data_IF_089263602376
#
_entry.id   IF_089263602376
#
_cell.length_a   1.000
_cell.length_b   1.000
_cell.length_c   1.000
_cell.angle_alpha   90.00
_cell.angle_beta   90.00
_cell.angle_gamma   90.00
#
_symmetry.space_group_name_H-M   'P 1'
#
loop_
_entity.id
_entity.type
_entity.pdbx_description
1 polymer ?
#
# COMPACT_ATOMS: atom_id res chain seq x y z
N UNK A 1 20.11 6.22 -3.04
CA UNK A 1 18.52 6.68 -3.62
C UNK A 1 18.73 4.91 -3.46
N UNK A 2 19.14 4.18 -4.10
CA UNK A 2 18.52 2.56 -4.41
C UNK A 2 18.06 1.60 -2.64
N UNK A 3 18.95 2.30 -1.67
CA UNK A 3 18.41 1.85 -0.58
C UNK A 3 17.39 2.09 0.18
N UNK A 4 16.41 3.61 0.25
CA UNK A 4 15.60 3.87 0.52
C UNK A 4 14.79 3.23 -0.11
N UNK A 5 14.71 2.67 -2.14
CA UNK A 5 13.66 2.22 -2.52
C UNK A 5 13.67 0.59 -2.05
N UNK A 6 14.72 0.12 -1.38
CA UNK A 6 14.58 -1.00 -1.32
C UNK A 6 14.04 -1.80 -0.23
N UNK A 7 14.21 -0.71 0.82
CA UNK A 7 13.76 -0.80 2.26
C UNK A 7 11.79 -0.39 1.66
N UNK A 8 11.43 0.45 1.58
CA UNK A 8 10.06 0.40 1.24
C UNK A 8 9.39 -0.34 0.57
N UNK A 9 10.25 -1.04 -0.57
CA UNK A 9 9.65 -2.28 -1.24
C UNK A 9 9.65 -3.49 -0.10
N UNK A 10 10.74 -3.60 0.59
CA UNK A 10 10.57 -4.92 1.63
C UNK A 10 9.33 -4.54 2.67
N UNK A 11 9.15 -2.75 3.09
CA UNK A 11 7.65 -3.30 3.65
C UNK A 11 6.84 -2.90 3.20
N UNK A 12 6.70 -2.82 1.79
CA UNK A 12 5.32 -3.13 1.43
C UNK A 12 5.37 -4.56 1.37
N UNK A 13 6.20 -5.39 0.92
CA UNK A 13 6.22 -6.96 0.56
C UNK A 13 5.82 -7.13 2.31
N UNK A 14 5.81 -6.78 3.58
CA UNK A 14 5.49 -7.04 4.78
C UNK A 14 4.30 -7.12 5.21
N UNK A 15 4.19 -5.71 5.03
CA UNK A 15 2.40 -5.57 5.14
C UNK A 15 1.19 -6.03 3.89
N UNK A 16 1.90 -6.02 3.06
CA UNK A 16 0.98 -6.77 2.00
C UNK A 16 1.02 -8.10 1.86
N UNK A 17 2.19 -8.55 2.08
CA UNK A 17 2.13 -10.26 1.94
C UNK A 17 2.28 -11.12 3.39
N UNK A 18 2.86 -10.67 4.33
CA UNK A 18 3.16 -10.59 5.47
C UNK A 18 2.09 -11.24 6.71
N UNK A 19 1.22 -9.98 6.60
CA UNK A 19 0.16 -9.75 7.48
C UNK A 19 -1.25 -10.67 6.97
N UNK A 20 -1.26 -10.82 5.28
CA UNK A 20 -2.36 -12.01 5.07
C UNK A 20 -2.25 -12.97 5.04
N UNK A 21 -0.73 -13.66 5.34
CA UNK A 21 0.09 -15.01 5.66
C UNK A 21 -0.26 -15.15 7.33
N UNK A 22 0.32 -14.17 8.24
CA UNK A 22 -0.12 -14.03 9.26
C UNK A 22 -1.78 -13.91 9.94
N UNK A 23 -2.65 -13.73 9.45
CA UNK A 23 -4.22 -14.13 9.34
C UNK A 23 -4.15 -15.38 8.66
N UNK A 24 -4.15 -15.66 7.90
CA UNK A 24 -4.25 -17.30 7.40
C UNK A 24 -3.73 -18.58 8.32
N UNK A 25 -2.51 -18.25 8.87
CA UNK A 25 -2.03 -19.02 9.91
C UNK A 25 -2.48 -19.22 11.37
N UNK A 26 -2.38 -18.24 11.82
CA UNK A 26 -2.92 -17.68 13.04
C UNK A 26 -4.59 -17.52 14.06
N UNK A 27 -5.07 -16.61 12.72
CA UNK A 27 -6.23 -16.59 13.29
C UNK A 27 -7.52 -17.57 12.80
N UNK A 28 -8.13 -17.70 14.20
CA UNK A 28 -9.39 -18.97 13.98
C UNK A 28 -10.63 -18.74 13.46
N UNK A 29 -11.03 -19.92 12.45
CA UNK A 29 -11.66 -19.07 11.01
C UNK A 29 -12.80 -18.06 11.74
N UNK A 30 -13.71 -18.36 12.79
CA UNK A 30 -14.46 -17.62 13.33
C UNK A 30 -14.39 -16.08 13.12
N UNK A 31 -12.91 -15.92 13.50
CA UNK A 31 -12.71 -14.15 13.65
C UNK A 31 -11.47 -14.21 12.53
N UNK A 32 -11.77 -14.81 11.11
CA UNK A 32 -10.98 -14.87 10.22
C UNK A 32 -11.59 -13.52 9.35
N UNK A 33 -12.69 -13.45 9.01
CA UNK A 33 -13.47 -12.63 8.64
C UNK A 33 -13.41 -11.15 9.31
N UNK A 34 -13.32 -10.78 10.78
CA UNK A 34 -13.13 -9.69 11.21
C UNK A 34 -11.54 -9.02 10.91
N UNK A 35 -10.60 -9.77 10.96
CA UNK A 35 -9.55 -9.40 10.37
C UNK A 35 -8.86 -9.27 8.86
N UNK A 36 -9.76 -9.86 8.06
CA UNK A 36 -10.07 -9.13 6.69
C UNK A 36 -10.55 -7.80 6.87
N UNK A 37 -11.54 -7.88 7.24
CA UNK A 37 -11.91 -6.44 7.29
C UNK A 37 -11.04 -4.87 8.03
N UNK A 38 -10.65 -5.58 8.66
CA UNK A 38 -9.67 -4.58 8.89
C UNK A 38 -8.22 -4.83 8.24
N UNK A 39 -7.90 -5.74 7.77
CA UNK A 39 -6.70 -5.22 6.69
C UNK A 39 -7.19 -4.58 5.72
N UNK A 40 -8.32 -4.96 5.02
CA UNK A 40 -8.94 -4.57 3.39
C UNK A 40 -9.55 -2.63 3.77
N UNK A 41 -10.37 -2.80 5.02
CA UNK A 41 -11.05 -1.35 5.38
C UNK A 41 -10.10 -0.45 6.10
N UNK A 42 -9.04 -0.33 6.91
CA UNK A 42 -8.09 -0.15 7.77
C UNK A 42 -6.58 0.12 7.05
N UNK A 43 -5.79 -1.43 7.31
CA UNK A 43 -4.32 -1.22 7.48
C UNK A 43 -3.93 -0.82 5.55
N UNK A 44 -4.95 -1.51 5.12
CA UNK A 44 -3.83 -1.49 3.49
C UNK A 44 -4.87 -0.09 2.86
N UNK A 45 -5.51 0.56 3.22
CA UNK A 45 -6.03 2.07 2.98
C UNK A 45 -5.15 2.91 3.72
N UNK A 46 -4.46 3.00 4.76
CA UNK A 46 -3.75 3.49 5.50
C UNK A 46 -2.45 3.56 4.67
N UNK A 47 -1.95 2.50 4.26
CA UNK A 47 -0.71 2.49 4.34
C UNK A 47 -0.49 2.66 2.95
N UNK A 48 -1.69 2.64 1.88
CA UNK A 48 -1.32 3.26 0.55
C UNK A 48 -1.42 4.20 0.64
N UNK A 49 -2.14 5.40 1.06
CA UNK A 49 -1.94 6.78 1.85
C UNK A 49 -0.26 7.22 1.92
N UNK A 50 0.12 6.34 2.99
CA UNK A 50 0.94 6.67 3.40
C UNK A 50 2.23 6.44 2.16
N UNK A 51 2.56 5.35 1.50
CA UNK A 51 3.20 5.70 0.42
C UNK A 51 2.86 6.27 -0.40
N UNK A 52 1.59 6.70 -0.91
CA UNK A 52 1.62 7.93 -1.50
C UNK A 52 1.85 9.61 -1.15
N UNK A 53 2.30 9.06 0.39
CA UNK A 53 2.86 10.65 0.75
C UNK A 53 4.23 10.55 0.73
N UNK A 54 4.75 9.19 0.59
CA UNK A 54 6.40 9.49 0.35
C UNK A 54 6.53 9.63 -1.37
N UNK A 55 6.18 8.91 -2.16
CA UNK A 55 6.09 8.87 -2.98
C UNK A 55 5.72 10.46 -3.88
N UNK A 56 5.06 11.35 -3.12
CA UNK A 56 5.05 12.77 -4.05
C UNK A 56 5.98 13.61 -3.01
N UNK A 57 6.77 13.10 -1.89
CA UNK A 57 7.84 14.00 -1.44
C UNK A 57 9.12 13.61 -2.22
N UNK A 58 9.28 12.41 -2.40
CA UNK A 58 10.53 11.94 -3.64
C UNK A 58 10.23 11.42 -5.06
N UNK A 59 9.23 12.04 -5.81
CA UNK A 59 8.91 11.75 -7.02
C UNK A 59 9.71 11.13 -8.09
N UNK A 60 11.12 11.10 -7.87
CA UNK A 60 12.17 10.86 -8.25
C UNK A 60 12.45 9.01 -8.64
N UNK A 61 12.35 8.68 -7.35
CA UNK A 61 12.62 7.40 -6.96
C UNK A 61 11.20 6.72 -6.26
N UNK A 62 10.63 7.13 -6.08
CA UNK A 62 9.09 6.51 -5.37
C UNK A 62 8.09 6.37 -5.74
N UNK A 63 7.55 6.96 -7.26
CA UNK A 63 6.38 7.03 -8.39
C UNK A 63 6.16 5.45 -8.19
N UNK A 64 6.85 4.71 -8.39
CA UNK A 64 6.63 3.11 -8.80
C UNK A 64 5.81 2.63 -7.34
N UNK A 65 6.22 2.74 -6.06
CA UNK A 65 5.43 2.32 -5.00
C UNK A 65 3.83 2.16 -5.44
N UNK A 66 3.36 3.11 -5.62
CA UNK A 66 1.64 2.87 -5.55
C UNK A 66 1.46 2.05 -6.03
N UNK A 67 1.87 1.34 -7.25
CA UNK A 67 1.88 0.59 -8.39
C UNK A 67 2.01 -1.03 -7.76
N UNK A 68 3.42 -0.84 -7.29
CA UNK A 68 4.00 -2.26 -6.68
C UNK A 68 2.98 -2.58 -5.43
N UNK A 69 2.71 -1.77 -4.78
CA UNK A 69 1.52 -1.89 -3.57
C UNK A 69 0.64 -2.52 -3.82
N UNK A 70 -0.01 -2.03 -4.93
CA UNK A 70 -1.14 -3.11 -5.34
C UNK A 70 -1.09 -4.25 -5.76
N UNK A 71 -0.20 -4.02 -6.49
CA UNK A 71 0.45 -5.67 -6.94
C UNK A 71 0.34 -6.66 -5.90
N UNK A 72 1.35 -6.21 -5.22
CA UNK A 72 1.54 -6.74 -3.84
C UNK A 72 0.12 -7.31 -3.17
N UNK A 73 -0.85 -6.53 -3.21
CA UNK A 73 -2.03 -6.75 -2.31
C UNK A 73 -2.57 -7.46 -3.48
N UNK A 74 -2.90 -7.74 -3.82
CA UNK A 74 -3.38 -8.71 -5.74
C UNK A 74 -2.67 -10.01 -4.65
N UNK A 75 -1.73 -10.37 -4.99
CA UNK A 75 -0.55 -11.40 -4.98
C UNK A 75 -0.76 -12.04 -3.12
N UNK A 76 -1.01 -11.32 -2.14
CA UNK A 76 -1.06 -11.58 -0.80
C UNK A 76 -2.54 -12.02 -0.56
N UNK A 77 -3.31 -11.35 -1.48
CA UNK A 77 -4.75 -11.73 -0.95
C UNK A 77 -5.46 -13.66 -2.16
N UNK A 78 -4.45 -13.43 -3.30
CA UNK A 78 -4.86 -14.96 -4.10
C UNK A 78 -3.97 -16.00 -3.51
N UNK A 79 -2.86 -15.41 -2.86
CA UNK A 79 -1.55 -16.79 -2.60
C UNK A 79 -2.22 -17.14 -0.91
N UNK A 80 -2.73 -16.42 0.29
CA UNK A 80 -3.15 -16.37 0.96
C UNK A 80 -4.17 -16.50 1.50
N UNK A 81 -5.50 -15.88 1.18
CA UNK A 81 -6.31 -15.92 1.88
C UNK A 81 -7.45 -16.75 0.42
N UNK A 82 -7.09 -17.04 -0.09
CA UNK A 82 -7.76 -17.93 -1.09
C UNK A 82 -8.73 -17.04 -2.02
N UNK A 83 -8.30 -15.67 -2.29
CA UNK A 83 -9.09 -15.10 -3.03
C UNK A 83 -9.22 -14.64 -4.64
N UNK A 84 -9.86 -14.18 -5.16
CA UNK A 84 -9.65 -14.30 -6.73
C UNK A 84 -9.77 -12.84 -6.71
N UNK A 85 -8.58 -12.82 -8.10
CA UNK A 85 -8.14 -11.31 -8.57
C UNK A 85 -9.17 -10.62 -9.17
N UNK A 86 -10.36 -10.96 -9.70
CA UNK A 86 -11.60 -10.25 -9.75
C UNK A 86 -12.80 -9.70 -8.61
N UNK A 87 -12.65 -10.28 -7.59
CA UNK A 87 -13.37 -10.09 -6.24
C UNK A 87 -12.53 -9.03 -5.78
N UNK A 88 -11.33 -8.82 -6.12
CA UNK A 88 -10.24 -7.37 -5.51
C UNK A 88 -9.79 -6.27 -5.89
N UNK A 89 -10.10 -6.49 -7.17
CA UNK A 89 -9.87 -5.80 -8.07
C UNK A 89 -10.85 -4.21 -7.83
N UNK A 90 -11.58 -4.28 -6.76
CA UNK A 90 -12.07 -2.77 -6.67
C UNK A 90 -10.97 -2.48 -5.52
N UNK A 91 -10.73 -3.01 -4.97
CA UNK A 91 -9.85 -2.61 -3.61
C UNK A 91 -8.91 -1.68 -3.72
N UNK A 92 -8.26 -2.99 -5.16
CA UNK A 92 -6.69 -2.59 -5.67
C UNK A 92 -7.04 -1.01 -6.34
N UNK A 93 -7.94 -1.16 -7.10
CA UNK A 93 -8.06 0.19 -7.53
C UNK A 93 -8.21 1.48 -6.82
N UNK A 94 -8.98 1.30 -5.85
CA UNK A 94 -9.12 2.53 -4.89
C UNK A 94 -8.16 2.43 -3.88
N UNK A 95 -6.88 1.99 -3.48
CA UNK A 95 -5.62 2.05 -2.91
C UNK A 95 -4.86 2.39 -3.71
N UNK A 96 -5.01 2.24 -5.62
CA UNK A 96 -4.08 2.39 -6.19
C UNK A 96 -4.37 4.43 -6.43
N UNK A 97 -5.74 4.80 -6.61
CA UNK A 97 -5.95 5.96 -6.20
C UNK A 97 -6.27 7.14 -5.20
N UNK A 98 -6.16 6.11 -4.02
CA UNK A 98 -5.89 6.65 -2.38
C UNK A 98 -3.98 7.57 -2.26
N UNK A 99 -3.06 6.28 -2.91
CA UNK A 99 -2.06 6.33 -2.97
C UNK A 99 -1.30 7.71 -3.89
N UNK A 100 -2.27 7.57 -5.58
CA UNK A 100 -1.40 8.48 -6.38
C UNK A 100 -2.58 10.12 -5.99
N UNK A 101 -3.07 10.13 -5.30
CA UNK A 101 -3.94 11.57 -4.45
C UNK A 101 -3.30 12.05 -3.62
N UNK A 102 -3.19 11.25 -2.58
CA UNK A 102 -1.87 11.44 -1.76
C UNK A 102 -0.29 11.75 -2.54
N UNK A 103 0.23 11.24 -3.09
CA UNK A 103 1.37 12.04 -4.00
C UNK A 103 1.14 12.68 -4.56
N UNK A 104 0.41 13.57 -5.03
CA UNK A 104 -0.07 14.71 -5.80
C UNK A 104 -0.11 16.01 -4.80
N UNK A 105 -1.23 15.35 -3.79
CA UNK A 105 -1.06 16.36 -2.71
C UNK A 105 0.54 16.69 -2.17
N UNK A 106 1.09 15.56 -1.58
CA UNK A 106 2.20 15.65 -0.77
C UNK A 106 3.10 16.10 -1.30
N UNK A 107 3.13 15.88 -3.11
CA UNK A 107 4.28 16.35 -4.20
C UNK A 107 3.76 18.01 -4.27
N UNK A 108 2.66 18.51 -4.03
CA UNK A 108 2.67 19.78 -4.50
C UNK A 108 2.75 20.52 -3.16
N UNK A 109 2.56 20.14 -1.86
CA UNK A 109 2.83 20.79 -1.34
C UNK A 109 4.68 20.84 -0.64
N UNK A 110 5.48 19.97 -1.18
CA UNK A 110 6.52 20.10 -1.06
C UNK A 110 7.69 21.30 -2.13
N UNK A 111 6.39 21.06 -3.57
CA UNK A 111 7.21 22.43 -4.27
C UNK A 111 6.80 23.51 -3.51
N UNK A 112 5.60 23.99 -3.07
CA UNK A 112 5.53 25.29 -2.51
C UNK A 112 6.59 25.49 -1.47
N UNK A 113 6.96 24.42 -0.01
CA UNK A 113 7.92 24.46 0.45
C UNK A 113 9.26 24.78 0.04
N UNK A 114 9.57 24.47 -0.58
CA UNK A 114 10.71 24.70 -1.74
C UNK A 114 10.89 26.04 -2.69
N UNK A 115 9.53 26.52 -3.07
CA UNK A 115 9.88 28.29 -3.38
C UNK A 115 9.75 29.07 -2.57
N UNK A 116 9.53 28.50 -0.84
CA UNK A 116 9.44 29.58 -0.14
C UNK A 116 11.19 29.55 0.79
N UNK A 117 11.83 28.88 0.41
CA UNK A 117 12.90 28.93 1.12
C UNK A 117 14.02 29.14 0.03
N UNK A 118 14.02 29.41 -1.30
CA UNK A 118 15.25 30.25 -1.83
C UNK A 118 14.71 31.67 -2.53
#
# INVERSE_FOLDING_TARGET
MKRAMFFWLLVSATVMLGLPWLANNFVSADAGMAVCFLLFFVVNPIYAVIVGIFAGKDMKCLWMQPIVTVILFLLGVVVFLGGDVRSFVTYAIVYLVLGILAAMFSGVARKKERQMLS
#
